data_IF_551448010090
#
_entry.id   IF_551448010090
#
_cell.length_a   1.000
_cell.length_b   1.000
_cell.length_c   1.000
_cell.angle_alpha   90.00
_cell.angle_beta   90.00
_cell.angle_gamma   90.00
#
_symmetry.space_group_name_H-M   'P 1'
#
loop_
_entity.id
_entity.type
_entity.pdbx_description
1 polymer ?
#
# COMPACT_ATOMS: atom_id res chain seq x y z
N UNK A 1 -12.20 21.79 16.11
CA UNK A 1 -11.30 21.47 15.10
C UNK A 1 -11.95 20.01 14.00
N UNK A 2 -12.96 20.29 13.11
CA UNK A 2 -13.77 19.87 12.08
C UNK A 2 -13.18 18.84 12.07
N UNK A 3 -13.47 17.02 12.28
CA UNK A 3 -12.48 16.78 11.46
C UNK A 3 -12.97 16.20 9.51
N UNK A 4 -11.80 16.37 9.19
CA UNK A 4 -11.78 16.65 7.74
C UNK A 4 -11.44 15.22 7.04
N UNK A 5 -11.15 14.12 8.23
CA UNK A 5 -11.30 13.09 7.54
C UNK A 5 -12.48 12.14 7.67
N UNK A 6 -13.68 11.17 7.06
CA UNK A 6 -13.98 10.17 7.47
C UNK A 6 -13.26 9.17 8.26
N UNK A 7 -13.88 8.58 9.52
CA UNK A 7 -12.99 7.67 10.47
C UNK A 7 -13.33 6.49 9.94
N UNK A 8 -14.60 6.45 9.11
CA UNK A 8 -14.96 4.73 9.04
C UNK A 8 -14.27 4.37 7.25
N UNK A 9 -13.24 5.37 6.88
CA UNK A 9 -12.53 5.34 5.74
C UNK A 9 -11.13 5.22 5.43
N UNK A 10 -10.10 4.83 5.12
CA UNK A 10 -10.59 3.42 4.59
C UNK A 10 -11.04 2.48 5.77
N UNK A 11 -11.17 1.35 6.22
CA UNK A 11 -11.94 1.08 6.96
C UNK A 11 -10.82 -0.74 7.15
N UNK A 12 -9.58 0.09 8.29
CA UNK A 12 -8.60 0.00 8.79
C UNK A 12 -8.76 -1.61 8.89
N UNK A 13 -7.47 -2.42 8.17
CA UNK A 13 -7.44 -4.57 9.17
C UNK A 13 -6.91 -3.86 10.29
N UNK A 14 -7.06 -5.48 11.12
CA UNK A 14 -6.46 -5.63 11.98
C UNK A 14 -5.13 -5.90 11.94
N UNK A 15 -4.18 -5.29 13.24
CA UNK A 15 -3.07 -4.89 13.37
C UNK A 15 -2.05 -6.19 12.93
N UNK A 16 -2.64 -7.08 13.41
CA UNK A 16 -1.94 -8.34 13.56
C UNK A 16 -1.68 -8.86 12.22
N UNK A 17 -2.88 -8.60 11.08
CA UNK A 17 -2.46 -8.86 9.58
C UNK A 17 -1.67 -8.42 9.08
N UNK A 18 -1.81 -6.94 9.09
CA UNK A 18 -0.44 -5.75 8.82
C UNK A 18 0.76 -6.61 9.19
N UNK A 19 1.32 -6.78 10.22
CA UNK A 19 2.51 -7.35 11.02
C UNK A 19 2.41 -8.49 10.45
N UNK A 20 1.83 -10.09 10.12
CA UNK A 20 2.26 -10.75 9.72
C UNK A 20 2.83 -10.72 8.05
N UNK A 21 1.86 -9.84 7.43
CA UNK A 21 2.23 -9.75 5.95
C UNK A 21 3.60 -8.64 5.45
N UNK A 22 3.95 -8.28 6.85
CA UNK A 22 5.16 -7.59 6.85
C UNK A 22 6.15 -8.68 7.18
N UNK A 23 6.27 -9.59 7.56
CA UNK A 23 7.24 -10.35 8.01
C UNK A 23 7.26 -11.49 6.52
N UNK A 24 6.61 -11.55 6.39
CA UNK A 24 6.41 -12.01 5.07
C UNK A 24 7.47 -11.61 3.99
N UNK A 25 7.58 -10.16 3.69
CA UNK A 25 8.03 -9.48 2.54
C UNK A 25 7.52 -9.91 1.30
N UNK A 26 8.08 -8.73 0.64
CA UNK A 26 7.18 -8.36 -0.96
C UNK A 26 6.99 -8.93 -2.10
N UNK A 27 8.55 -9.89 -2.13
CA UNK A 27 8.87 -10.57 -3.06
C UNK A 27 8.24 -11.95 -2.91
N UNK A 28 7.46 -12.75 -1.91
CA UNK A 28 6.81 -13.47 -1.89
C UNK A 28 5.52 -13.20 -1.75
N UNK A 29 5.07 -12.09 -1.03
CA UNK A 29 4.14 -11.87 -1.56
C UNK A 29 2.94 -11.66 -2.83
N UNK A 30 4.58 -11.17 -3.46
CA UNK A 30 3.79 -10.60 -4.96
C UNK A 30 4.18 -12.06 -5.97
N UNK A 31 4.06 -13.13 -5.54
CA UNK A 31 4.54 -14.62 -6.26
C UNK A 31 3.04 -15.31 -5.40
N UNK A 32 2.51 -15.03 -4.28
CA UNK A 32 1.43 -15.78 -3.71
C UNK A 32 0.25 -14.67 -4.71
N UNK A 33 0.56 -13.67 -4.36
CA UNK A 33 -0.64 -13.07 -5.24
C UNK A 33 -0.65 -13.28 -7.13
N UNK A 34 0.18 -13.69 -8.17
CA UNK A 34 0.20 -14.37 -8.95
C UNK A 34 -0.14 -15.51 -9.05
N UNK A 35 0.21 -16.55 -8.01
CA UNK A 35 0.04 -17.71 -7.94
C UNK A 35 -1.50 -18.11 -7.81
N UNK A 36 -2.08 -17.62 -6.41
CA UNK A 36 -3.21 -17.85 -5.94
C UNK A 36 -4.12 -17.04 -6.33
N UNK A 37 -4.14 -15.70 -6.56
CA UNK A 37 -4.98 -14.84 -6.50
C UNK A 37 -4.98 -14.59 -7.81
N UNK A 38 -3.96 -14.91 -9.00
CA UNK A 38 -4.16 -14.37 -10.00
C UNK A 38 -3.97 -13.11 -10.37
N UNK A 39 -3.36 -12.23 -9.70
CA UNK A 39 -3.10 -10.51 -9.79
C UNK A 39 -1.29 -10.80 -10.39
N UNK A 40 -1.40 -10.35 -11.64
CA UNK A 40 0.23 -10.62 -12.10
C UNK A 40 0.65 -9.40 -11.59
N UNK A 41 0.17 -8.28 -12.05
CA UNK A 41 1.42 -7.05 -11.73
C UNK A 41 1.22 -5.97 -10.11
N UNK A 42 1.36 -6.76 -9.37
CA UNK A 42 1.14 -6.36 -8.34
C UNK A 42 2.73 -5.32 -7.19
N UNK A 43 3.19 -5.29 -7.86
CA UNK A 43 4.74 -4.39 -8.16
C UNK A 43 4.49 -2.94 -8.57
N UNK A 44 4.59 -2.29 -7.80
CA UNK A 44 4.53 -0.92 -8.27
C UNK A 44 5.98 -0.20 -8.71
N UNK A 45 6.38 -0.28 -10.05
CA UNK A 45 7.13 0.35 -10.59
C UNK A 45 7.36 1.76 -10.69
N UNK A 46 9.09 2.49 -10.18
CA UNK A 46 8.88 4.03 -9.84
C UNK A 46 9.33 4.22 -8.63
N UNK A 47 8.90 4.02 -7.88
CA UNK A 47 8.88 4.55 -6.08
C UNK A 47 10.53 3.28 -5.93
N UNK A 48 11.01 4.36 -5.46
CA UNK A 48 12.12 3.47 -4.37
C UNK A 48 12.80 3.90 -3.04
N UNK A 49 13.56 2.67 -2.60
CA UNK A 49 13.55 3.15 -1.38
C UNK A 49 14.41 4.42 -0.71
N UNK A 50 14.00 5.44 0.31
CA UNK A 50 14.84 6.36 0.32
C UNK A 50 15.51 5.81 1.68
N UNK A 51 15.09 4.75 2.36
CA UNK A 51 15.82 4.14 3.76
C UNK A 51 15.45 2.85 3.08
N UNK A 52 17.34 2.17 3.33
CA UNK A 52 17.09 1.05 2.61
C UNK A 52 17.27 -0.34 3.87
N UNK A 53 16.81 -1.54 4.06
CA UNK A 53 16.66 -2.33 4.66
C UNK A 53 15.60 -2.20 5.98
N UNK A 54 14.55 -1.31 5.49
CA UNK A 54 13.53 -0.96 6.04
C UNK A 54 11.90 -2.11 5.10
N UNK A 55 11.15 -2.68 5.54
CA UNK A 55 9.86 -2.80 5.06
C UNK A 55 8.95 -2.23 5.76
N UNK A 56 7.62 -1.89 4.73
CA UNK A 56 6.38 -0.98 5.49
C UNK A 56 5.49 -2.29 5.07
N UNK A 57 4.06 -2.38 6.13
CA UNK A 57 3.01 -2.78 5.81
C UNK A 57 1.59 -2.33 6.31
N UNK A 58 0.76 -1.95 5.56
CA UNK A 58 -0.32 -1.06 6.00
C UNK A 58 -1.80 -0.58 5.37
N UNK A 59 -2.75 -0.24 5.70
CA UNK A 59 -3.69 0.41 4.72
C UNK A 59 -3.21 1.47 3.83
N UNK A 60 -3.77 1.27 2.52
CA UNK A 60 -3.34 2.48 1.97
C UNK A 60 -4.41 3.36 1.84
N UNK A 61 -3.81 5.06 1.75
CA UNK A 61 -4.23 5.72 1.59
C UNK A 61 -3.98 6.57 0.32
N UNK A 62 -5.06 6.59 -1.02
CA UNK A 62 -4.65 6.99 -2.15
C UNK A 62 -5.17 8.69 -2.24
N UNK A 63 -3.84 9.16 -3.19
CA UNK A 63 -3.82 10.77 -3.26
C UNK A 63 -3.86 10.46 -4.55
N UNK A 64 -4.61 11.43 -5.22
CA UNK A 64 -4.34 12.03 -6.97
C UNK A 64 -4.41 12.86 -7.18
N UNK A 65 -2.94 13.32 -8.04
CA UNK A 65 -2.88 14.46 -8.71
C UNK A 65 -2.83 14.89 -9.84
N UNK A 66 -3.55 15.87 -10.47
CA UNK A 66 -3.33 16.13 -12.13
C UNK A 66 -2.14 17.51 -12.18
N UNK A 67 -1.87 17.83 -13.77
CA UNK A 67 -1.03 18.30 -13.51
C UNK A 67 -2.24 19.88 -13.74
N UNK A 68 -1.11 20.53 -12.80
CA UNK A 68 -1.54 22.37 -13.14
C UNK A 68 -2.62 22.98 -14.23
N UNK A 69 -3.66 23.35 -14.83
CA UNK A 69 -3.69 24.03 -15.87
C UNK A 69 -3.32 25.71 -16.10
N UNK A 70 -2.92 26.05 -17.13
CA UNK A 70 -2.49 27.43 -16.67
C UNK A 70 -3.39 27.80 -17.66
N UNK A 71 -4.39 27.53 -17.92
CA UNK A 71 -5.56 28.19 -18.70
C UNK A 71 -6.58 28.61 -18.13
#
# INVERSE_FOLDING_TARGET
>A
MEKRINPDFPKRPARYKVDALKEIGTATISAELKHIAGIKDSFMMGPQSCSLGKTIGGPAITLQFMPIRED
#
